data_IF_417490798670
#
_entry.id   IF_417490798670
#
_cell.length_a   1.000
_cell.length_b   1.000
_cell.length_c   1.000
_cell.angle_alpha   90.00
_cell.angle_beta   90.00
_cell.angle_gamma   90.00
#
_symmetry.space_group_name_H-M   'P 1'
#
loop_
_entity.id
_entity.type
_entity.pdbx_description
1 polymer ?
#
# COMPACT_ATOMS: atom_id res chain seq x y z
N UNK A 1 -6.46 -8.84 -1.78
CA UNK A 1 -6.73 -10.24 -2.96
C UNK A 1 -7.84 -10.86 -1.81
N UNK A 2 -8.03 -12.08 -2.23
CA UNK A 2 -8.97 -13.01 -1.13
C UNK A 2 -8.40 -13.77 -0.61
N UNK A 3 -8.01 -13.59 0.60
CA UNK A 3 -7.22 -14.58 1.92
C UNK A 3 -7.46 -15.82 0.94
N UNK A 4 -7.90 -16.77 0.62
CA UNK A 4 -7.74 -17.87 -0.13
C UNK A 4 -6.69 -17.74 -1.01
N UNK A 5 -5.99 -16.74 -1.57
CA UNK A 5 -5.06 -16.46 -2.76
C UNK A 5 -3.64 -16.85 -1.86
N UNK A 6 -3.62 -16.01 -0.84
CA UNK A 6 -2.40 -16.18 0.96
C UNK A 6 -2.36 -17.07 0.97
N UNK A 7 -3.69 -18.23 1.65
CA UNK A 7 -3.19 -19.46 2.17
C UNK A 7 -2.86 -20.24 0.76
N UNK A 8 -3.26 -20.60 -0.43
CA UNK A 8 -2.45 -21.11 -1.56
C UNK A 8 -1.11 -20.79 -1.42
N UNK A 9 -0.43 -19.62 -0.79
CA UNK A 9 1.01 -19.51 -1.23
C UNK A 9 1.55 -20.33 -0.55
N UNK A 10 1.44 -20.51 0.53
CA UNK A 10 2.01 -21.18 2.11
C UNK A 10 1.83 -22.62 1.70
N UNK A 11 3.22 -23.09 1.39
CA UNK A 11 3.34 -24.35 2.17
C UNK A 11 3.08 -25.18 2.99
N UNK A 12 2.67 -26.44 3.00
CA UNK A 12 1.49 -26.72 4.18
C UNK A 12 1.77 -28.52 3.55
N UNK A 13 2.21 -29.49 4.22
CA UNK A 13 2.18 -30.79 4.30
C UNK A 13 0.64 -31.76 4.24
N UNK A 14 -0.15 -31.10 5.18
CA UNK A 14 -1.57 -31.01 5.46
C UNK A 14 -2.75 -30.93 3.96
N UNK A 15 -2.32 -30.27 3.31
CA UNK A 15 -2.82 -29.53 2.19
C UNK A 15 -2.38 -29.62 0.31
N UNK A 16 -3.63 -30.12 -0.10
CA UNK A 16 -3.43 -30.51 -1.34
C UNK A 16 -4.30 -29.34 -2.55
N UNK A 17 -3.41 -28.53 -2.83
CA UNK A 17 -3.86 -27.52 -3.66
C UNK A 17 -4.11 -27.98 -4.94
N UNK A 18 -5.35 -28.15 -6.01
CA UNK A 18 -5.96 -28.34 -7.51
C UNK A 18 -6.02 -27.10 -8.23
N UNK A 19 -5.71 -26.98 -9.25
CA UNK A 19 -5.65 -25.61 -10.08
C UNK A 19 -6.47 -26.62 -11.40
N UNK A 20 -7.66 -25.72 -12.00
CA UNK A 20 -8.02 -26.33 -12.84
C UNK A 20 -8.79 -25.00 -13.48
N UNK A 21 -8.89 -25.02 -15.11
CA UNK A 21 -9.07 -24.24 -15.80
C UNK A 21 -9.99 -24.97 -16.70
N UNK A 22 -11.07 -23.91 -17.35
CA UNK A 22 -12.16 -24.34 -18.68
C UNK A 22 -11.11 -24.89 -19.47
N UNK A 23 -9.98 -24.96 -19.49
CA UNK A 23 -9.05 -26.04 -20.81
C UNK A 23 -8.59 -27.07 -20.56
N UNK A 24 -9.04 -27.49 -19.01
CA UNK A 24 -8.51 -28.71 -18.28
C UNK A 24 -9.89 -29.50 -18.51
N UNK A 25 -11.23 -28.90 -18.78
CA UNK A 25 -12.29 -29.54 -18.49
C UNK A 25 -12.58 -30.15 -19.95
N UNK A 26 -13.57 -31.62 -20.32
CA UNK A 26 -14.20 -31.51 -22.10
C UNK A 26 -14.61 -30.56 -22.10
N UNK A 27 -14.28 -30.28 -23.37
CA UNK A 27 -15.23 -29.50 -23.96
C UNK A 27 -16.88 -29.59 -24.08
N UNK A 28 -17.13 -30.27 -24.20
CA UNK A 28 -18.41 -30.73 -24.26
C UNK A 28 -19.11 -31.02 -23.13
N UNK A 29 -18.33 -30.13 -22.34
CA UNK A 29 -19.18 -30.16 -20.62
C UNK A 29 -18.97 -28.61 -20.51
N UNK A 30 -18.67 -28.25 -21.43
CA UNK A 30 -18.80 -26.65 -21.53
C UNK A 30 -19.71 -25.93 -22.54
N UNK A 31 -20.24 -25.15 -22.33
CA UNK A 31 -21.42 -24.48 -22.76
C UNK A 31 -21.00 -23.28 -23.96
N UNK A 32 -21.32 -23.05 -25.31
CA UNK A 32 -20.73 -22.44 -26.14
C UNK A 32 -20.66 -20.81 -25.79
N UNK A 33 -21.46 -20.53 -24.96
CA UNK A 33 -21.92 -18.80 -24.48
C UNK A 33 -20.37 -18.39 -23.57
N UNK A 34 -20.28 -19.77 -22.71
CA UNK A 34 -18.81 -19.89 -22.13
C UNK A 34 -17.09 -19.72 -22.64
N UNK A 35 -17.50 -20.47 -23.66
CA UNK A 35 -16.20 -20.24 -24.88
C UNK A 35 -16.36 -19.05 -25.79
N UNK A 36 -17.05 -18.46 -26.08
CA UNK A 36 -17.53 -17.39 -26.76
C UNK A 36 -17.06 -15.56 -25.39
N UNK A 37 -17.22 -16.15 -24.84
CA UNK A 37 -17.00 -15.20 -23.59
C UNK A 37 -15.67 -15.54 -23.22
N UNK A 38 -14.74 -16.53 -23.06
CA UNK A 38 -13.73 -16.50 -22.62
C UNK A 38 -12.61 -16.03 -23.93
N UNK A 39 -13.31 -16.41 -25.07
CA UNK A 39 -12.34 -15.88 -26.18
C UNK A 39 -12.18 -14.30 -26.69
N UNK A 40 -13.71 -13.95 -26.27
CA UNK A 40 -14.23 -12.09 -26.46
C UNK A 40 -13.24 -11.43 -25.32
N UNK A 41 -12.74 -12.01 -24.35
CA UNK A 41 -12.19 -11.27 -23.15
C UNK A 41 -10.70 -11.61 -23.55
N UNK A 42 -10.37 -13.03 -24.16
CA UNK A 42 -9.04 -13.08 -24.04
C UNK A 42 -8.47 -11.95 -25.38
N UNK A 43 -9.14 -11.26 -26.21
CA UNK A 43 -9.08 -10.32 -27.37
C UNK A 43 -9.06 -8.72 -26.89
N UNK A 44 -9.82 -8.95 -25.89
CA UNK A 44 -10.42 -7.27 -25.48
C UNK A 44 -9.63 -6.79 -23.92
N UNK A 45 -9.39 -7.94 -23.03
CA UNK A 45 -9.29 -8.22 -21.88
C UNK A 45 -8.68 -9.05 -21.01
N UNK A 46 -7.67 -9.28 -21.75
CA UNK A 46 -6.21 -10.14 -21.60
C UNK A 46 -5.85 -10.51 -20.32
N UNK A 47 -5.96 -9.46 -18.96
CA UNK A 47 -5.69 -9.62 -17.41
C UNK A 47 -7.12 -10.00 -17.02
N UNK A 48 -8.44 -9.58 -17.60
CA UNK A 48 -9.43 -10.30 -17.08
C UNK A 48 -10.01 -11.60 -17.39
N UNK A 49 -9.49 -12.08 -18.82
CA UNK A 49 -9.11 -13.50 -19.02
C UNK A 49 -8.47 -14.25 -18.17
N UNK A 50 -7.17 -14.00 -17.84
CA UNK A 50 -6.36 -14.58 -17.28
C UNK A 50 -6.60 -14.89 -15.76
N UNK A 51 -7.57 -13.68 -15.37
CA UNK A 51 -7.72 -14.02 -13.65
C UNK A 51 -9.31 -14.93 -13.72
N UNK A 52 -10.17 -14.56 -14.74
CA UNK A 52 -11.57 -14.94 -14.74
C UNK A 52 -11.55 -16.56 -14.99
N UNK A 53 -10.91 -17.19 -16.66
CA UNK A 53 -10.92 -17.82 -17.16
C UNK A 53 -9.59 -19.11 -16.37
N UNK A 54 -8.52 -18.57 -16.51
CA UNK A 54 -7.42 -19.32 -16.05
C UNK A 54 -7.06 -19.58 -14.56
N UNK A 55 -7.61 -18.30 -13.72
CA UNK A 55 -7.58 -18.38 -12.54
C UNK A 55 -6.21 -17.94 -12.10
N UNK A 56 -5.41 -17.32 -12.84
CA UNK A 56 -4.50 -16.48 -12.20
C UNK A 56 -4.76 -15.58 -11.35
N UNK A 57 -4.39 -15.44 -9.93
CA UNK A 57 -4.00 -14.30 -9.22
C UNK A 57 -3.40 -12.72 -10.20
N UNK A 58 -4.75 -12.41 -10.90
CA UNK A 58 -4.26 -11.48 -11.68
C UNK A 58 -5.41 -10.28 -10.77
N UNK A 59 -5.02 -9.10 -10.46
CA UNK A 59 -5.55 -8.18 -10.01
C UNK A 59 -7.05 -7.87 -10.63
N UNK A 60 -7.93 -7.26 -9.94
CA UNK A 60 -9.02 -7.02 -10.06
C UNK A 60 -9.52 -6.31 -11.17
N UNK A 61 -8.12 -5.75 -11.56
CA UNK A 61 -7.95 -4.16 -12.72
C UNK A 61 -8.40 -3.09 -11.61
N UNK A 62 -9.08 -2.98 -10.53
CA UNK A 62 -9.05 -1.95 -9.51
C UNK A 62 -8.18 -1.89 -8.59
N UNK A 63 -7.14 -2.24 -9.14
CA UNK A 63 -5.59 -2.00 -7.92
C UNK A 63 -5.05 -0.60 -8.17
N UNK A 64 -5.03 0.18 -7.05
CA UNK A 64 -4.52 1.55 -7.09
C UNK A 64 -2.51 1.45 -7.22
N UNK A 65 -2.14 0.54 -7.04
CA UNK A 65 -0.73 0.23 -6.83
C UNK A 65 -0.52 -1.05 -7.80
N UNK A 66 0.20 -0.78 -8.77
CA UNK A 66 1.02 -2.23 -9.52
C UNK A 66 2.24 -2.73 -9.31
N UNK A 67 3.16 -1.42 -8.95
CA UNK A 67 4.38 -1.50 -8.63
C UNK A 67 4.91 -1.71 -7.44
N UNK A 68 4.10 -2.66 -7.02
CA UNK A 68 4.41 -3.27 -5.47
C UNK A 68 5.32 -4.57 -5.31
N UNK A 69 6.65 -4.50 -4.88
CA UNK A 69 7.52 -5.98 -4.00
C UNK A 69 7.61 -6.02 -2.57
N UNK A 70 6.92 -6.87 -2.52
CA UNK A 70 6.60 -7.56 -0.73
C UNK A 70 8.07 -8.63 -0.66
N UNK A 71 9.02 -8.17 0.10
CA UNK A 71 10.30 -8.80 0.38
C UNK A 71 10.86 -8.45 1.58
N UNK A 72 11.40 -9.05 2.26
CA UNK A 72 12.36 -8.96 3.42
C UNK A 72 13.31 -7.76 3.06
N UNK A 73 13.49 -6.72 4.18
CA UNK A 73 15.17 -5.98 3.66
C UNK A 73 15.47 -5.79 4.79
N UNK A 74 16.93 -6.38 3.88
CA UNK A 74 18.02 -6.76 5.05
C UNK A 74 18.51 -5.57 6.10
N UNK A 75 19.42 -6.06 7.02
CA UNK A 75 19.63 -4.67 7.68
C UNK A 75 21.06 -4.28 6.83
N UNK A 76 21.32 -4.92 6.17
CA UNK A 76 22.47 -4.11 5.32
C UNK A 76 22.28 -3.02 4.54
N UNK A 77 20.86 -3.72 3.96
CA UNK A 77 19.77 -2.48 2.94
C UNK A 77 19.53 -1.54 3.82
N UNK A 78 19.32 -1.60 4.88
CA UNK A 78 18.68 -0.36 6.13
C UNK A 78 20.10 0.56 6.25
N UNK A 79 21.25 -0.15 6.36
CA UNK A 79 22.07 0.68 6.96
C UNK A 79 22.94 1.60 5.99
N UNK A 80 22.37 1.23 4.71
CA UNK A 80 23.34 2.48 3.53
C UNK A 80 21.88 2.88 2.87
N UNK A 81 20.66 3.59 3.71
CA UNK A 81 19.51 4.55 3.51
C UNK A 81 20.19 5.65 3.96
N UNK A 82 20.01 6.90 3.08
CA UNK A 82 20.96 8.31 3.02
C UNK A 82 19.45 8.86 3.22
N UNK A 83 17.88 8.55 2.24
CA UNK A 83 17.13 9.64 2.05
C UNK A 83 15.96 9.11 3.21
N UNK A 84 16.02 9.02 4.68
CA UNK A 84 15.26 8.41 5.21
C UNK A 84 14.12 9.39 5.31
N UNK A 85 12.54 8.82 5.29
CA UNK A 85 11.45 9.94 5.16
C UNK A 85 10.44 8.95 6.06
N UNK A 86 9.54 10.22 6.76
CA UNK A 86 9.05 9.84 8.22
C UNK A 86 7.33 10.27 8.50
N UNK A 87 6.82 9.54 8.51
CA UNK A 87 5.03 10.01 8.03
C UNK A 87 4.73 9.39 9.20
N UNK A 88 3.65 9.86 10.04
CA UNK A 88 2.45 9.95 10.91
C UNK A 88 0.85 10.05 10.16
N UNK A 89 0.07 9.53 10.46
CA UNK A 89 -1.32 9.67 10.29
C UNK A 89 -1.80 9.58 11.56
N UNK A 90 -2.84 10.23 11.76
CA UNK A 90 -3.43 10.20 13.21
C UNK A 90 -4.52 9.29 13.28
N UNK A 91 -4.38 8.52 14.32
CA UNK A 91 -5.93 7.94 14.75
C UNK A 91 -6.29 7.62 15.99
N UNK A 92 -7.20 7.32 16.51
CA UNK A 92 -7.29 7.31 17.99
C UNK A 92 -8.13 6.31 18.30
N UNK A 93 -9.49 6.49 18.71
CA UNK A 93 -10.62 5.14 18.91
C UNK A 93 -10.65 3.72 18.52
N UNK A 94 -10.84 4.16 17.47
CA UNK A 94 -11.04 3.02 15.88
C UNK A 94 -9.99 2.73 14.84
N UNK A 95 -9.62 4.13 14.85
CA UNK A 95 -8.60 3.93 13.46
C UNK A 95 -7.20 3.72 14.38
N UNK A 96 -6.06 3.97 13.41
CA UNK A 96 -4.77 3.28 13.99
C UNK A 96 -4.47 4.98 14.03
N UNK A 97 -3.53 4.54 15.18
CA UNK A 97 -2.20 5.80 14.79
C UNK A 97 -1.22 4.59 14.05
N UNK A 98 -0.62 5.60 12.92
CA UNK A 98 0.19 4.79 12.56
C UNK A 98 1.56 5.68 12.09
N UNK A 99 2.48 5.62 12.09
CA UNK A 99 3.61 5.82 11.65
C UNK A 99 4.67 4.83 11.16
N UNK A 100 5.44 5.37 9.70
CA UNK A 100 6.05 5.28 9.50
C UNK A 100 7.57 5.21 8.89
N UNK A 101 8.37 4.37 8.09
CA UNK A 101 9.63 5.22 8.41
C UNK A 101 9.61 4.63 6.60
N UNK A 102 10.44 5.01 5.34
CA UNK A 102 11.06 4.73 4.66
C UNK A 102 12.32 5.25 3.81
N UNK A 103 13.10 4.77 2.88
CA UNK A 103 13.91 5.36 2.02
C UNK A 103 13.37 5.83 1.01
N UNK A 104 13.66 6.72 0.51
CA UNK A 104 13.65 7.18 -1.10
C UNK A 104 14.90 7.56 -2.11
N UNK A 105 14.93 6.11 -2.81
CA UNK A 105 16.04 6.07 -3.47
C UNK A 105 15.47 7.14 -5.10
N UNK A 106 15.77 7.92 -5.24
CA UNK A 106 15.75 9.23 -6.36
C UNK A 106 16.11 8.82 -7.29
N UNK A 107 17.31 8.26 -8.41
CA UNK A 107 17.96 7.86 -8.78
C UNK A 107 17.28 6.95 -9.49
N UNK A 108 17.25 5.73 -9.07
CA UNK A 108 15.87 4.27 -9.30
C UNK A 108 14.84 4.62 -8.87
N UNK A 109 14.04 5.91 -8.65
CA UNK A 109 12.37 5.74 -8.52
C UNK A 109 11.61 4.90 -7.89
N UNK A 110 12.73 4.27 -6.72
CA UNK A 110 12.00 3.81 -5.48
C UNK A 110 12.31 3.94 -4.29
N UNK A 111 10.89 3.45 -3.53
CA UNK A 111 10.44 3.96 -2.30
C UNK A 111 10.53 1.98 -1.20
N UNK A 112 11.54 2.15 -0.54
CA UNK A 112 11.41 1.20 0.55
C UNK A 112 10.98 1.32 2.22
N UNK A 113 9.93 0.54 2.58
CA UNK A 113 8.96 1.08 3.50
C UNK A 113 9.59 -0.35 4.64
N UNK A 114 10.06 -0.17 5.57
CA UNK A 114 10.74 -0.80 6.55
C UNK A 114 10.76 -0.80 7.80
N UNK A 115 10.12 -0.03 8.28
CA UNK A 115 9.34 0.21 9.85
C UNK A 115 8.09 1.01 9.94
N UNK A 116 7.35 0.27 10.73
CA UNK A 116 5.89 0.98 11.13
C UNK A 116 5.46 0.51 12.92
N UNK A 117 4.62 1.50 13.53
CA UNK A 117 4.26 1.49 14.19
C UNK A 117 2.84 1.78 13.67
N UNK A 118 1.49 0.56 13.80
CA UNK A 118 0.37 0.77 13.63
C UNK A 118 -0.50 0.08 14.90
N UNK A 119 -1.20 1.00 15.51
CA UNK A 119 -2.02 0.86 16.59
C UNK A 119 -3.30 1.48 17.13
N UNK A 120 -4.37 0.72 17.60
CA UNK A 120 -5.42 1.49 18.00
C UNK A 120 -5.58 2.54 19.66
N UNK A 121 -6.30 2.99 19.56
CA UNK A 121 -6.19 3.63 20.93
C UNK A 121 -4.78 3.97 21.79
N UNK A 122 -4.17 4.22 20.85
CA UNK A 122 -2.34 4.87 21.34
C UNK A 122 -2.72 6.42 21.03
N UNK A 123 -2.03 6.39 22.50
CA UNK A 123 -2.29 7.78 23.49
C UNK A 123 -0.71 8.58 22.82
N UNK A 124 -0.49 9.83 22.50
CA UNK A 124 0.50 10.77 21.70
C UNK A 124 1.48 10.48 22.17
N UNK A 125 1.73 10.59 23.72
CA UNK A 125 2.63 9.90 25.08
C UNK A 125 3.47 8.44 24.38
N UNK A 126 2.57 7.72 24.76
CA UNK A 126 3.25 6.28 24.30
C UNK A 126 3.61 6.12 22.78
N UNK A 127 2.80 7.04 21.95
CA UNK A 127 3.49 6.64 20.10
C UNK A 127 4.84 7.47 20.22
N UNK A 128 4.93 8.89 20.91
CA UNK A 128 6.12 9.27 20.55
C UNK A 128 7.43 8.88 22.12
N UNK A 129 7.20 7.63 22.69
CA UNK A 129 8.23 6.79 23.30
C UNK A 129 8.75 5.79 22.57
N UNK A 130 7.35 5.25 21.25
CA UNK A 130 7.73 3.95 20.74
C UNK A 130 8.46 4.50 19.67
N UNK A 131 8.25 5.75 19.25
CA UNK A 131 9.13 6.56 18.32
C UNK A 131 10.44 6.79 18.58
N UNK A 132 10.97 7.34 19.97
CA UNK A 132 12.03 7.31 20.41
C UNK A 132 12.91 5.86 20.45
N UNK A 133 12.04 5.11 21.11
CA UNK A 133 12.93 3.56 20.79
C UNK A 133 13.29 3.15 19.85
N UNK A 134 13.13 3.44 19.07
CA UNK A 134 13.44 3.10 18.02
C UNK A 134 14.60 3.93 16.71
N UNK A 135 15.16 5.18 18.12
CA UNK A 135 16.35 5.91 17.45
C UNK A 135 16.03 6.76 16.60
N UNK A 136 14.97 7.07 16.22
CA UNK A 136 14.63 7.91 15.41
C UNK A 136 14.80 9.19 15.30
N UNK A 137 15.84 9.70 14.00
CA UNK A 137 16.24 10.99 14.73
C UNK A 137 15.82 12.05 13.02
N UNK A 138 15.91 12.92 13.27
CA UNK A 138 15.26 14.10 12.34
C UNK A 138 13.62 14.13 11.95
N UNK A 139 13.33 15.11 10.97
CA UNK A 139 12.07 15.61 10.79
C UNK A 139 10.79 14.17 10.28
N UNK A 140 10.17 14.82 11.20
CA UNK A 140 8.44 13.41 10.71
C UNK A 140 7.25 14.66 10.26
N UNK A 141 6.67 13.96 9.41
CA UNK A 141 5.71 14.98 8.45
C UNK A 141 4.15 14.14 8.89
N UNK A 142 3.54 14.63 10.18
CA UNK A 142 2.42 13.85 9.99
C UNK A 142 0.83 14.70 9.32
N UNK A 143 -0.02 13.98 9.39
CA UNK A 143 -1.40 14.72 9.23
C UNK A 143 -1.48 16.50 9.73
N UNK A 144 -2.00 17.15 9.44
CA UNK A 144 -1.94 18.50 9.96
C UNK A 144 -3.60 18.93 10.31
N UNK A 145 -4.62 17.77 10.24
CA UNK A 145 -5.86 17.94 10.84
C UNK A 145 -5.41 18.03 12.48
N UNK A 146 -4.86 17.43 12.89
CA UNK A 146 -4.29 17.32 14.48
C UNK A 146 -3.25 18.33 14.75
N UNK A 147 -3.20 19.48 15.01
CA UNK A 147 -2.54 20.20 15.34
C UNK A 147 -2.09 20.39 16.70
N UNK A 148 -2.79 19.81 17.89
CA UNK A 148 -2.67 19.71 19.13
C UNK A 148 -1.67 18.42 19.60
N UNK A 149 -1.64 17.14 18.48
CA UNK A 149 -1.01 15.88 18.62
C UNK A 149 0.27 16.45 18.35
N UNK A 150 0.41 17.43 17.25
CA UNK A 150 1.71 17.00 16.82
C UNK A 150 2.70 18.62 17.96
N UNK A 151 1.52 19.05 18.35
CA UNK A 151 2.27 20.25 19.60
C UNK A 151 2.81 19.06 20.41
N UNK A 152 1.80 18.07 21.11
CA UNK A 152 1.99 16.97 22.16
C UNK A 152 4.07 16.07 22.03
N UNK A 153 3.70 16.01 20.14
CA UNK A 153 4.76 15.25 20.05
C UNK A 153 6.10 16.24 20.16
N UNK A 154 6.10 17.67 19.73
CA UNK A 154 7.36 18.29 19.92
C UNK A 154 7.56 18.38 21.59
N UNK A 155 6.84 18.42 22.08
CA UNK A 155 7.48 18.53 23.40
C UNK A 155 7.39 17.50 24.19
N UNK A 156 7.17 16.18 23.86
CA UNK A 156 7.94 14.88 23.68
C UNK A 156 9.12 14.50 23.20
N UNK A 157 9.64 15.54 22.43
CA UNK A 157 11.10 15.73 22.32
C UNK A 157 11.15 15.06 20.43
N UNK A 158 9.93 15.05 19.48
CA UNK A 158 9.78 14.71 18.54
C UNK A 158 9.93 15.92 17.75
N UNK A 159 10.51 15.95 16.33
CA UNK A 159 10.35 16.92 15.36
C UNK A 159 9.52 16.66 14.28
N UNK A 160 8.11 17.24 14.76
CA UNK A 160 7.10 16.84 14.40
C UNK A 160 6.41 18.30 13.43
N UNK A 161 6.30 17.95 12.04
CA UNK A 161 5.18 19.36 11.96
C UNK A 161 3.91 18.44 10.41
N UNK A 162 3.22 20.00 10.53
CA UNK A 162 1.95 19.12 9.77
C UNK A 162 2.90 19.11 8.69
N UNK A 163 1.53 18.36 7.84
CA UNK A 163 1.78 17.85 6.42
C UNK A 163 1.27 19.12 5.39
N UNK A 164 1.48 19.91 4.08
CA UNK A 164 1.05 20.67 3.69
C UNK A 164 0.06 20.23 2.56
N UNK A 165 -1.49 20.86 3.22
CA UNK A 165 -2.83 20.16 2.28
C UNK A 165 -3.07 21.28 1.42
N UNK A 166 -3.06 20.93 0.25
CA UNK A 166 -3.49 21.66 -0.97
C UNK A 166 -4.60 20.94 -1.30
N UNK A 167 -5.20 21.68 -2.43
CA UNK A 167 -6.33 21.14 -3.56
C UNK A 167 -6.11 19.79 -3.78
N UNK A 168 -6.70 18.45 -4.09
CA UNK A 168 -5.85 17.53 -4.89
C UNK A 168 -5.14 16.62 -4.42
N UNK A 169 -4.32 17.01 -2.99
CA UNK A 169 -3.23 16.83 -2.40
C UNK A 169 -3.38 15.16 -2.30
N UNK A 170 -4.27 14.64 -1.61
CA UNK A 170 -4.62 12.74 -1.60
C UNK A 170 -4.34 12.34 -3.33
N UNK A 171 -4.93 12.74 -3.97
CA UNK A 171 -4.81 12.59 -5.49
C UNK A 171 -3.49 12.75 -5.80
N UNK A 172 -3.03 13.72 -5.91
CA UNK A 172 -1.31 13.55 -6.54
C UNK A 172 -0.24 13.03 -5.66
N UNK A 173 -0.25 13.02 -4.05
CA UNK A 173 0.40 12.03 -3.09
C UNK A 173 0.42 10.29 -3.53
N UNK A 174 -1.10 10.18 -4.00
CA UNK A 174 -1.28 8.48 -4.41
C UNK A 174 -0.77 8.34 -5.91
N UNK A 175 -0.91 9.44 -6.81
CA UNK A 175 -0.50 9.67 -8.10
C UNK A 175 0.88 9.49 -7.94
N UNK A 176 1.79 10.09 -7.60
CA UNK A 176 3.34 9.69 -7.21
C UNK A 176 3.79 8.72 -6.80
N UNK A 177 2.96 8.19 -5.55
CA UNK A 177 3.23 6.60 -5.51
C UNK A 177 3.08 5.17 -6.64
N UNK A 178 2.14 5.94 -7.20
CA UNK A 178 2.06 5.08 -8.28
C UNK A 178 3.00 5.20 -9.28
N UNK A 179 3.46 6.40 -9.52
CA UNK A 179 4.55 6.74 -11.18
C UNK A 179 5.84 5.93 -10.18
N UNK A 180 6.06 5.89 -8.97
CA UNK A 180 7.37 5.01 -8.70
C UNK A 180 7.45 3.58 -9.51
N UNK A 181 9.24 3.75 -10.06
CA UNK A 181 8.89 2.22 -10.93
C UNK A 181 8.93 0.70 -9.29
N UNK A 182 9.07 0.90 -8.53
CA UNK A 182 8.87 0.09 -7.29
C UNK A 182 8.99 0.78 -5.94
N UNK A 183 7.79 0.05 -5.36
CA UNK A 183 7.97 0.21 -3.92
C UNK A 183 7.89 -0.95 -3.22
N UNK A 184 8.99 -1.13 -2.37
CA UNK A 184 9.44 -2.00 -1.79
C UNK A 184 9.22 -1.95 -0.23
N UNK A 185 8.17 -3.36 0.33
CA UNK A 185 7.40 -3.45 1.49
C UNK A 185 8.65 -4.62 2.35
N UNK A 186 9.00 -4.29 3.64
CA UNK A 186 9.23 -5.77 4.49
C UNK A 186 8.08 -6.03 5.34
N UNK A 187 7.57 -7.01 4.57
CA UNK A 187 6.22 -7.87 5.15
C UNK A 187 6.01 -7.91 6.70
N UNK A 188 7.88 -8.64 7.13
CA UNK A 188 7.64 -8.77 8.82
C UNK A 188 7.62 -7.14 9.20
N UNK A 189 8.70 -6.42 9.08
CA UNK A 189 8.68 -5.11 9.90
C UNK A 189 6.98 -4.47 9.90
N UNK A 190 6.63 -4.15 8.76
CA UNK A 190 5.38 -3.77 7.76
C UNK A 190 4.69 -4.63 7.64
N UNK A 191 3.47 -5.15 8.39
CA UNK A 191 2.79 -6.19 8.11
C UNK A 191 1.18 -5.34 7.34
N UNK A 192 1.43 -4.47 8.05
CA UNK A 192 -0.20 -3.42 7.82
C UNK A 192 -0.14 -2.51 6.17
N UNK A 193 1.17 -2.09 6.38
CA UNK A 193 1.56 -1.46 4.77
C UNK A 193 1.27 -2.37 3.44
N UNK A 194 1.88 -4.03 4.20
CA UNK A 194 2.57 -4.98 2.85
C UNK A 194 0.60 -4.90 2.96
N UNK A 195 -0.48 -4.96 4.01
CA UNK A 195 -1.70 -5.64 3.48
C UNK A 195 -2.27 -4.55 2.89
N UNK A 196 -2.31 -2.95 3.48
CA UNK A 196 -3.05 -1.87 2.64
C UNK A 196 -2.83 -1.43 1.14
N UNK A 197 -1.25 -1.59 1.23
CA UNK A 197 -0.64 -1.20 -0.06
C UNK A 197 -1.15 -2.00 -1.20
N UNK A 198 -0.93 -4.04 -0.95
CA UNK A 198 -1.65 -4.81 -1.82
C UNK A 198 -3.04 -4.59 -2.14
N UNK A 199 -3.78 -4.28 -1.33
CA UNK A 199 -5.27 -4.03 -1.40
C UNK A 199 -6.52 -3.36 -1.64
N UNK A 200 -5.49 -1.77 -1.78
CA UNK A 200 -5.94 -0.79 -1.96
C UNK A 200 -6.48 -1.15 -3.79
N UNK A 201 -7.80 -0.86 -3.64
CA UNK A 201 -8.55 -0.77 -4.96
C UNK A 201 -9.91 0.51 -4.99
N UNK A 202 -9.35 0.97 -6.28
CA UNK A 202 -11.04 1.36 -6.47
C UNK A 202 -12.04 0.74 -6.38
N UNK A 203 -12.89 1.61 -5.40
CA UNK A 203 -14.34 1.08 -5.25
C UNK A 203 -15.15 1.15 -6.68
N UNK A 204 -16.17 0.40 -6.91
CA UNK A 204 -17.20 0.28 -7.72
C UNK A 204 -18.62 0.80 -7.72
N UNK A 205 -18.67 1.48 -8.77
CA UNK A 205 -19.98 2.07 -8.77
C UNK A 205 -21.52 0.87 -8.80
N UNK A 206 -22.71 0.98 -9.23
CA UNK A 206 -23.63 0.15 -9.24
C UNK A 206 -23.80 -0.20 -10.32
N UNK A 207 -23.15 0.15 -11.61
CA UNK A 207 -23.17 -0.35 -12.85
C UNK A 207 -21.81 -1.11 -12.96
N UNK A 208 -20.90 -1.35 -11.76
CA UNK A 208 -19.63 -1.67 -11.67
C UNK A 208 -18.16 -1.38 -12.38
N UNK A 209 -18.45 -0.10 -12.68
CA UNK A 209 -17.26 0.74 -12.46
C UNK A 209 -16.77 1.44 -11.58
N UNK A 210 -15.15 1.43 -12.00
CA UNK A 210 -14.44 2.22 -10.90
C UNK A 210 -15.02 3.63 -10.60
N UNK A 211 -15.18 3.94 -9.48
CA UNK A 211 -14.79 5.51 -9.23
C UNK A 211 -13.74 6.17 -9.56
N UNK A 212 -13.78 7.46 -9.59
CA UNK A 212 -12.68 8.01 -10.13
C UNK A 212 -11.81 8.76 -8.80
N UNK A 213 -12.83 8.69 -7.71
CA UNK A 213 -11.78 8.59 -6.24
C UNK A 213 -11.46 7.65 -5.60
N UNK A 214 -10.38 8.00 -5.01
CA UNK A 214 -9.63 6.74 -4.39
C UNK A 214 -10.07 6.72 -2.85
N UNK A 215 -10.59 5.61 -2.50
CA UNK A 215 -11.14 5.00 -1.32
C UNK A 215 -10.57 5.54 0.18
N UNK A 216 -11.47 6.54 1.21
CA UNK A 216 -10.69 6.53 2.18
C UNK A 216 -11.30 5.90 3.49
N UNK A 217 -10.33 4.43 3.18
CA UNK A 217 -10.75 3.76 3.76
C UNK A 217 -9.50 2.51 3.53
N UNK A 218 -8.76 1.94 5.22
CA UNK A 218 -7.95 0.62 4.69
C UNK A 218 -6.61 1.20 4.19
N UNK A 219 -5.95 2.68 4.62
CA UNK A 219 -5.17 3.62 3.72
C UNK A 219 -4.29 4.56 4.43
N UNK A 220 -4.32 3.89 6.35
CA UNK A 220 -3.48 4.78 7.10
C UNK A 220 -1.93 4.42 6.76
N UNK A 221 -1.50 3.56 6.24
CA UNK A 221 0.09 3.55 5.75
C UNK A 221 0.16 4.04 5.05
N UNK A 222 -0.90 3.87 3.76
CA UNK A 222 -0.57 4.69 2.41
C UNK A 222 -0.55 6.45 2.93
N UNK A 223 -1.42 6.91 3.84
CA UNK A 223 -1.66 8.46 4.25
C UNK A 223 -0.23 8.69 4.64
N UNK A 224 0.16 7.83 5.54
CA UNK A 224 1.41 8.00 6.20
C UNK A 224 2.80 8.11 5.36
N UNK A 225 2.88 7.26 4.52
CA UNK A 225 3.73 7.33 3.35
C UNK A 225 3.68 8.53 2.65
N UNK A 226 2.38 8.81 2.27
CA UNK A 226 2.23 10.31 1.20
C UNK A 226 2.57 11.48 2.05
N UNK A 227 2.25 11.30 3.49
CA UNK A 227 3.45 12.28 4.24
C UNK A 227 4.39 12.68 4.59
N UNK A 228 4.93 11.04 4.88
CA UNK A 228 6.96 10.98 4.69
C UNK A 228 7.22 11.60 3.06
N UNK A 229 6.93 11.59 2.19
CA UNK A 229 7.02 11.53 0.85
C UNK A 229 6.76 12.89 0.37
N UNK A 230 6.25 13.67 1.60
CA UNK A 230 5.22 14.93 1.01
C UNK A 230 6.41 15.84 -0.01
N UNK A 231 7.77 15.89 0.56
CA UNK A 231 8.85 16.93 0.01
C UNK A 231 9.45 16.27 -1.27
N UNK A 232 9.59 15.21 -1.62
CA UNK A 232 10.20 14.92 -2.85
C UNK A 232 8.64 14.44 -4.12
N UNK A 233 7.78 15.24 -3.93
CA UNK A 233 6.37 14.66 -4.58
C UNK A 233 6.44 16.53 -5.21
N UNK A 234 6.89 17.22 -4.45
CA UNK A 234 6.95 18.56 -4.94
C UNK A 234 7.96 18.99 -6.03
N UNK A 235 9.15 18.21 -6.32
CA UNK A 235 10.47 18.17 -7.11
C UNK A 235 9.85 17.91 -8.14
N UNK A 236 8.55 16.95 -9.02
CA UNK A 236 8.14 16.87 -10.23
C UNK A 236 7.28 17.17 -10.99
N UNK A 237 7.19 18.78 -10.53
CA UNK A 237 6.09 20.16 -11.36
C UNK A 237 7.30 20.89 -12.26
N UNK A 238 8.63 20.44 -12.38
CA UNK A 238 9.77 20.65 -13.48
C UNK A 238 10.40 20.51 -14.59
N UNK A 239 9.29 19.84 -15.24
CA UNK A 239 9.93 20.27 -17.03
C UNK A 239 8.55 20.29 -17.43
#
# INVERSE_FOLDING_TARGET
>A
GAWVNDEVRVERADRLVHHSTYLTVPQDWIGAPLLLEAEHLKQHSPERYRHEFLGEVTGTGGEVFRNISIRPITNEEIARFDRIRRGIDWGYAVDPFVFISCNYDKPRRRLYIYDEIYAAGMSNRLAADRIKSRGVAGEIIADSAEPKSIADMYEYGLRVRGARKGPDSVKHGIEWLRDLDEIIIDPARCPNAAREFSSYELERDKDGNYKANYPDRDNHTIDATRYATENDQQNVRVT
#
